data_IF_813417532822
#
_entry.id   IF_813417532822
#
_cell.length_a   1.000
_cell.length_b   1.000
_cell.length_c   1.000
_cell.angle_alpha   90.00
_cell.angle_beta   90.00
_cell.angle_gamma   90.00
#
_symmetry.space_group_name_H-M   'P 1'
#
loop_
_entity.id
_entity.type
_entity.pdbx_description
1 polymer ?
#
# COMPACT_ATOMS: atom_id res chain seq x y z
N UNK A 1 11.68 -1.04 7.67
CA UNK A 1 10.57 -2.29 8.70
C UNK A 1 10.91 -3.57 8.13
N UNK A 2 11.13 -4.42 9.19
CA UNK A 2 11.60 -5.68 8.77
C UNK A 2 10.60 -5.79 8.64
N UNK A 3 10.45 -7.40 7.95
CA UNK A 3 9.53 -8.47 7.39
C UNK A 3 9.67 -9.38 8.86
N UNK A 4 8.40 -10.70 8.95
CA UNK A 4 8.68 -11.40 9.91
C UNK A 4 9.64 -12.66 9.19
N UNK A 5 10.72 -13.14 10.01
CA UNK A 5 11.87 -14.04 9.78
C UNK A 5 11.19 -15.25 9.10
N UNK A 6 10.27 -15.97 9.92
CA UNK A 6 9.98 -17.39 9.40
C UNK A 6 8.52 -16.93 9.10
N UNK A 7 8.53 -16.77 7.40
CA UNK A 7 7.23 -16.69 6.80
C UNK A 7 7.69 -17.43 5.13
N UNK A 8 6.79 -18.11 4.83
CA UNK A 8 6.91 -18.93 3.29
C UNK A 8 7.04 -17.88 2.45
N UNK A 9 7.77 -18.00 1.32
CA UNK A 9 8.02 -16.75 0.27
C UNK A 9 6.70 -16.27 -0.37
N UNK A 10 6.22 -17.79 -0.58
CA UNK A 10 4.25 -16.55 -1.22
C UNK A 10 3.82 -15.66 -0.57
N UNK A 11 3.99 -15.90 1.00
CA UNK A 11 3.40 -14.93 1.66
C UNK A 11 4.15 -13.60 1.98
N UNK A 12 5.27 -13.71 1.79
CA UNK A 12 6.44 -12.53 1.80
C UNK A 12 6.56 -11.97 0.80
N UNK A 13 5.63 -12.95 -0.69
CA UNK A 13 5.87 -11.39 -1.40
C UNK A 13 4.23 -11.02 -1.54
N UNK A 14 2.81 -11.70 -1.06
CA UNK A 14 2.10 -10.94 -1.02
C UNK A 14 2.32 -9.58 0.29
N UNK A 15 2.75 -9.26 1.19
CA UNK A 15 3.13 -8.34 2.27
C UNK A 15 3.75 -7.32 1.56
N UNK A 16 4.86 -7.79 0.78
CA UNK A 16 5.64 -6.77 -0.05
C UNK A 16 4.88 -6.32 -1.13
N UNK A 17 4.02 -6.58 -1.52
CA UNK A 17 3.08 -6.25 -2.47
C UNK A 17 2.31 -5.22 -2.02
N UNK A 18 1.28 -5.73 -0.72
CA UNK A 18 0.38 -4.98 0.14
C UNK A 18 1.30 -3.83 0.63
N UNK A 19 2.70 -3.80 1.38
CA UNK A 19 3.40 -2.60 1.55
C UNK A 19 3.20 -1.36 0.35
N UNK A 20 4.17 -1.95 -0.77
CA UNK A 20 4.38 -1.45 -2.14
C UNK A 20 3.20 -0.24 -2.89
N UNK A 21 1.85 -1.07 -2.34
CA UNK A 21 0.67 -0.91 -2.58
C UNK A 21 0.21 0.31 -1.98
N UNK A 22 0.53 0.62 -0.43
CA UNK A 22 0.32 1.30 0.05
C UNK A 22 0.81 2.47 0.14
N UNK A 23 1.02 3.60 -0.71
CA UNK A 23 1.66 4.90 -1.05
C UNK A 23 0.76 6.16 -0.97
N UNK A 24 0.71 7.11 -1.47
CA UNK A 24 0.04 8.49 -1.55
C UNK A 24 -0.12 8.55 -3.17
N UNK A 25 -1.24 9.72 -3.72
CA UNK A 25 -0.88 9.33 -5.16
C UNK A 25 0.23 10.66 -5.63
N UNK A 26 0.80 10.26 -6.85
CA UNK A 26 1.91 11.02 -6.67
C UNK A 26 1.48 12.33 -7.50
N UNK A 27 2.67 13.53 -6.82
CA UNK A 27 2.00 14.78 -7.41
C UNK A 27 1.76 14.97 -8.76
N UNK A 28 2.10 14.99 -9.49
CA UNK A 28 2.30 15.19 -10.82
C UNK A 28 0.66 14.14 -11.28
N UNK A 29 0.19 13.76 -10.93
CA UNK A 29 -1.47 12.95 -11.36
C UNK A 29 -2.36 13.82 -10.42
N UNK A 30 -1.88 14.55 -9.03
CA UNK A 30 -2.59 15.45 -8.79
C UNK A 30 -3.12 16.95 -9.80
N UNK A 31 -1.39 17.30 -10.49
CA UNK A 31 -1.61 18.55 -11.15
C UNK A 31 -2.13 18.26 -12.52
N UNK A 32 -2.15 16.95 -13.26
CA UNK A 32 -2.94 16.27 -14.16
C UNK A 32 -4.38 16.67 -14.20
N UNK A 33 -4.70 16.71 -12.84
CA UNK A 33 -6.15 15.83 -13.01
C UNK A 33 -6.92 16.85 -12.43
N UNK A 34 -6.21 18.13 -12.29
CA UNK A 34 -6.75 19.91 -11.04
C UNK A 34 -6.91 19.51 -10.24
N UNK A 35 -6.45 18.17 -9.18
CA UNK A 35 -7.02 17.96 -8.05
C UNK A 35 -8.35 17.16 -7.51
N UNK A 36 -8.54 16.32 -8.71
CA UNK A 36 -10.13 15.38 -8.59
C UNK A 36 -9.56 14.27 -8.21
N UNK A 37 -8.23 13.55 -8.33
CA UNK A 37 -7.65 12.63 -7.39
C UNK A 37 -6.67 12.99 -6.67
N UNK A 38 -7.30 12.42 -5.51
CA UNK A 38 -6.70 13.12 -4.11
C UNK A 38 -6.04 11.82 -3.43
N UNK A 39 -6.74 10.91 -3.19
CA UNK A 39 -6.89 9.98 -2.40
C UNK A 39 -6.69 8.65 -3.18
N UNK A 40 -5.74 7.40 -2.90
CA UNK A 40 -5.52 6.15 -3.22
C UNK A 40 -6.54 5.49 -2.37
N UNK A 41 -7.39 4.60 -3.17
CA UNK A 41 -8.39 4.15 -2.76
C UNK A 41 -8.10 2.96 -2.00
N UNK A 42 -6.61 2.09 -1.85
CA UNK A 42 -5.99 1.06 -1.58
C UNK A 42 -5.06 1.39 -0.27
N UNK A 43 -5.55 2.96 -0.40
CA UNK A 43 -4.69 3.61 1.29
C UNK A 43 -4.93 2.58 2.47
N UNK A 44 -4.47 2.08 3.47
CA UNK A 44 -4.44 1.54 4.49
C UNK A 44 -3.72 2.02 5.76
N UNK A 45 -4.61 2.18 6.95
CA UNK A 45 -3.49 2.14 7.91
C UNK A 45 -3.44 0.51 8.70
N UNK A 46 -2.73 0.12 9.33
CA UNK A 46 -1.92 -1.11 9.84
C UNK A 46 -2.90 -1.43 11.40
N UNK A 47 -3.31 -0.36 12.01
CA UNK A 47 -4.22 -0.56 13.33
C UNK A 47 -5.80 -0.60 12.42
N UNK A 48 -6.03 0.24 11.63
CA UNK A 48 -7.56 0.50 11.21
C UNK A 48 -7.85 -0.64 10.66
N UNK A 49 -7.27 -1.42 9.26
CA UNK A 49 -7.37 -2.45 8.29
C UNK A 49 -7.04 -3.35 8.62
N UNK A 50 -6.74 -4.56 8.78
CA UNK A 50 -6.18 -5.71 8.89
C UNK A 50 -5.81 -6.45 6.95
N UNK A 51 -5.05 -6.90 6.73
CA UNK A 51 -4.93 -7.79 5.59
C UNK A 51 -5.01 -9.35 5.74
N UNK A 52 -6.45 -9.45 4.65
CA UNK A 52 -6.71 -10.83 4.84
C UNK A 52 -5.73 -11.61 3.66
N UNK A 53 -4.77 -12.80 4.85
CA UNK A 53 -3.54 -13.15 3.60
C UNK A 53 -3.52 -14.43 4.12
#
# INVERSE_FOLDING_TARGET
MKLATRKPAGKKRRLARALKQNRPVPTWVFLKTRGRVRTSPKRRHWRAVKLKL
#
